data_IF_431186295524
#
_entry.id   IF_431186295524
#
_cell.length_a   1.000
_cell.length_b   1.000
_cell.length_c   1.000
_cell.angle_alpha   90.00
_cell.angle_beta   90.00
_cell.angle_gamma   90.00
#
_symmetry.space_group_name_H-M   'P 1'
#
loop_
_entity.id
_entity.type
_entity.pdbx_description
1 polymer ?
#
# COMPACT_ATOMS: atom_id res chain seq x y z
N UNK A 1 -1.05 16.28 14.35
CA UNK A 1 -1.92 15.81 13.47
C UNK A 1 -1.69 14.85 13.08
N UNK A 2 -2.78 13.94 13.26
CA UNK A 2 -2.69 12.19 13.57
C UNK A 2 -2.21 12.06 12.19
N UNK A 3 -1.16 11.11 11.60
CA UNK A 3 -0.75 10.98 10.16
C UNK A 3 -1.66 9.71 9.95
N UNK A 4 -2.47 9.56 9.96
CA UNK A 4 -3.16 8.21 9.65
C UNK A 4 -4.66 8.19 9.42
N UNK A 5 -5.12 8.77 8.13
CA UNK A 5 -6.25 8.73 7.41
C UNK A 5 -7.26 7.60 7.22
N UNK A 6 -8.03 6.98 8.33
CA UNK A 6 -8.79 5.65 8.42
C UNK A 6 -9.29 5.50 6.76
N UNK A 7 -9.67 6.32 5.67
CA UNK A 7 -10.19 6.63 4.59
C UNK A 7 -10.23 5.76 3.59
N UNK A 8 -10.52 4.47 3.44
CA UNK A 8 -10.17 3.35 2.39
C UNK A 8 -10.69 3.88 1.07
N UNK A 9 -10.18 4.11 0.18
CA UNK A 9 -10.44 4.61 -1.53
C UNK A 9 -10.15 4.24 -2.40
N UNK A 10 -10.60 3.92 -3.35
CA UNK A 10 -9.82 3.80 -4.97
C UNK A 10 -8.64 4.35 -5.32
N UNK A 11 -7.92 3.87 -5.75
CA UNK A 11 -6.62 4.55 -6.07
C UNK A 11 -7.13 5.75 -7.41
N UNK A 12 -7.97 5.96 -7.72
CA UNK A 12 -8.04 6.38 -9.26
C UNK A 12 -9.19 7.46 -9.05
N UNK A 13 -9.45 7.61 -6.85
CA UNK A 13 -10.70 8.55 -6.76
C UNK A 13 -10.24 9.83 -6.59
N UNK A 14 -10.46 10.68 -6.72
CA UNK A 14 -9.77 12.00 -6.29
C UNK A 14 -9.73 12.61 -4.72
N UNK A 15 -8.70 13.42 -4.88
CA UNK A 15 -8.05 13.15 -3.02
C UNK A 15 -9.28 13.62 -2.19
N UNK A 16 -9.09 13.44 -0.60
CA UNK A 16 -9.82 13.67 0.03
C UNK A 16 -9.57 15.43 0.75
N UNK A 17 -10.41 16.38 0.35
CA UNK A 17 -10.11 17.27 0.84
C UNK A 17 -9.81 17.19 2.24
N UNK A 18 -8.97 18.63 2.71
CA UNK A 18 -8.21 18.41 4.36
C UNK A 18 -9.74 19.53 4.88
N UNK A 19 -9.95 18.50 5.69
CA UNK A 19 -11.08 18.16 6.50
C UNK A 19 -10.61 18.99 8.11
N UNK A 20 -11.18 20.14 8.47
CA UNK A 20 -11.08 20.64 9.27
C UNK A 20 -12.97 20.44 10.46
N UNK A 21 -12.04 19.65 11.42
CA UNK A 21 -13.28 19.15 12.24
C UNK A 21 -13.31 19.79 13.67
N UNK A 22 -14.11 20.72 13.94
CA UNK A 22 -14.07 21.13 15.48
C UNK A 22 -15.59 21.47 16.36
N UNK A 23 -15.45 21.03 17.28
CA UNK A 23 -16.12 20.34 18.18
C UNK A 23 -16.75 21.23 19.42
N UNK A 24 -17.28 21.89 19.25
CA UNK A 24 -18.26 23.16 20.38
C UNK A 24 -19.16 22.15 21.79
N UNK A 25 -18.12 21.95 22.81
CA UNK A 25 -19.38 21.22 23.72
C UNK A 25 -20.03 22.18 24.74
N UNK A 26 -21.22 22.13 24.42
CA UNK A 26 -22.18 23.14 25.45
C UNK A 26 -22.41 22.71 26.75
N UNK A 27 -21.96 22.78 28.13
CA UNK A 27 -22.53 22.83 29.50
C UNK A 27 -23.35 23.29 29.76
N UNK A 28 -24.15 23.49 29.97
CA UNK A 28 -25.37 24.33 30.59
C UNK A 28 -25.50 23.51 32.16
N UNK A 29 -25.89 24.29 32.99
CA UNK A 29 -26.27 23.70 34.22
C UNK A 29 -27.17 22.69 34.64
N UNK A 30 -27.66 22.28 33.94
CA UNK A 30 -29.20 21.63 33.95
C UNK A 30 -29.18 20.76 32.33
N UNK A 31 -28.68 19.36 32.69
CA UNK A 31 -28.87 18.67 31.17
C UNK A 31 -28.89 18.45 30.05
N UNK A 32 -27.70 18.97 29.42
CA UNK A 32 -27.48 17.78 28.24
C UNK A 32 -26.37 18.23 27.22
N UNK A 33 -25.43 17.14 27.57
CA UNK A 33 -23.93 18.04 26.84
C UNK A 33 -24.57 17.73 24.61
N UNK A 34 -24.77 19.18 24.22
CA UNK A 34 -24.99 19.29 23.33
C UNK A 34 -23.69 19.58 22.57
N UNK A 35 -23.32 18.74 21.38
CA UNK A 35 -21.68 18.51 20.70
C UNK A 35 -22.11 19.08 19.50
N UNK A 36 -21.99 20.50 19.40
CA UNK A 36 -21.61 21.01 17.67
C UNK A 36 -20.96 21.21 17.24
N UNK A 37 -20.63 19.85 16.06
CA UNK A 37 -19.11 19.89 15.19
C UNK A 37 -19.46 20.11 14.35
N UNK A 38 -18.70 21.09 13.95
CA UNK A 38 -18.51 21.70 12.52
C UNK A 38 -17.59 21.26 11.80
N UNK A 39 -17.82 20.82 10.51
CA UNK A 39 -16.84 20.37 9.58
C UNK A 39 -16.98 20.83 8.61
N UNK A 40 -15.16 21.69 8.25
CA UNK A 40 -14.97 22.28 7.55
C UNK A 40 -13.84 21.90 5.96
N UNK A 41 -14.01 22.03 4.77
CA UNK A 41 -13.53 21.79 3.63
C UNK A 41 -12.50 22.75 3.37
N UNK A 42 -11.13 22.57 3.62
CA UNK A 42 -9.88 23.94 2.95
C UNK A 42 -9.86 22.70 1.24
N UNK A 43 -10.15 24.51 0.55
CA UNK A 43 -9.85 24.12 -1.14
C UNK A 43 -8.55 24.64 -0.83
N UNK A 44 -8.11 23.57 -1.90
CA UNK A 44 -6.30 24.02 -2.33
C UNK A 44 -6.34 25.61 -2.31
N UNK A 45 -7.44 26.20 -3.52
CA UNK A 45 -7.09 27.53 -3.88
C UNK A 45 -7.04 28.92 -2.48
N UNK A 46 -7.19 27.93 -1.12
CA UNK A 46 -7.34 28.47 0.15
C UNK A 46 -5.39 28.36 0.65
N UNK A 47 -4.69 27.24 -0.15
CA UNK A 47 -3.29 27.55 0.68
C UNK A 47 -2.58 28.43 -0.19
N UNK A 48 -2.18 29.54 -0.31
CA UNK A 48 -1.53 30.51 -1.08
C UNK A 48 -0.51 30.95 -0.97
N UNK A 49 0.78 29.86 0.43
CA UNK A 49 1.95 29.91 0.39
C UNK A 49 2.76 29.51 -0.62
N UNK A 50 3.57 30.07 -1.31
CA UNK A 50 4.85 29.00 -1.98
C UNK A 50 5.33 28.41 -1.04
N UNK A 51 5.40 27.19 -2.23
CA UNK A 51 5.75 25.54 -1.94
C UNK A 51 6.43 25.07 -3.20
N UNK A 52 7.90 24.16 -3.30
CA UNK A 52 8.74 23.45 -3.80
C UNK A 52 8.74 21.99 -3.38
N UNK A 53 7.99 21.30 -4.22
CA UNK A 53 8.16 19.69 -4.35
C UNK A 53 9.06 19.25 -5.26
N UNK A 54 9.86 17.77 -4.44
CA UNK A 54 10.45 17.33 -5.61
C UNK A 54 10.44 15.87 -5.38
N UNK A 55 9.79 15.24 -7.06
CA UNK A 55 9.74 13.85 -7.15
C UNK A 55 10.57 13.41 -7.60
N UNK A 56 10.97 12.40 -6.90
CA UNK A 56 12.11 11.54 -7.96
C UNK A 56 11.43 10.15 -8.60
N UNK A 57 11.89 10.37 -9.58
CA UNK A 57 11.07 9.40 -10.45
C UNK A 57 12.35 8.12 -11.23
N UNK A 58 11.93 6.90 -11.14
CA UNK A 58 12.59 6.16 -12.36
C UNK A 58 12.35 5.94 -13.51
N UNK A 59 13.12 5.26 -14.15
CA UNK A 59 13.39 5.16 -15.53
C UNK A 59 11.59 4.53 -16.11
N UNK A 60 11.18 3.52 -15.48
CA UNK A 60 10.19 3.22 -16.05
C UNK A 60 9.19 4.71 -15.84
N UNK A 61 8.88 5.30 -14.76
CA UNK A 61 7.73 6.13 -14.55
C UNK A 61 8.60 7.36 -15.12
N UNK A 62 9.77 8.03 -15.40
CA UNK A 62 10.11 8.90 -16.90
C UNK A 62 9.65 8.53 -17.98
N UNK A 63 9.70 7.32 -18.72
CA UNK A 63 9.17 6.95 -19.80
C UNK A 63 7.84 7.37 -19.80
N UNK A 64 6.84 6.81 -19.14
CA UNK A 64 5.46 6.41 -18.56
C UNK A 64 5.07 8.37 -18.90
N UNK A 65 5.99 8.94 -18.13
CA UNK A 65 5.54 10.86 -18.19
C UNK A 65 5.67 11.51 -19.41
N UNK A 66 6.74 10.77 -20.42
CA UNK A 66 7.10 11.59 -21.41
C UNK A 66 6.26 10.99 -22.88
N UNK A 67 5.88 9.23 -22.78
CA UNK A 67 4.64 8.70 -23.63
C UNK A 67 3.61 9.67 -23.33
N UNK A 68 3.07 9.52 -22.51
CA UNK A 68 1.80 9.64 -22.10
C UNK A 68 1.47 11.35 -22.60
N UNK A 69 2.34 11.48 -22.66
CA UNK A 69 2.14 13.06 -22.87
C UNK A 69 1.81 14.20 -21.17
N UNK A 70 1.75 13.24 -20.00
CA UNK A 70 1.11 13.61 -18.86
C UNK A 70 1.92 14.68 -18.72
N UNK A 71 3.22 15.04 -18.90
CA UNK A 71 3.71 16.06 -18.76
C UNK A 71 3.37 17.83 -19.13
N UNK A 72 3.20 16.98 -20.62
CA UNK A 72 2.93 18.68 -21.09
C UNK A 72 1.30 19.00 -21.15
N UNK A 73 0.52 17.70 -20.35
CA UNK A 73 -1.11 18.15 -20.43
C UNK A 73 -1.09 18.69 -18.76
N UNK A 74 -0.03 18.36 -17.89
CA UNK A 74 0.01 18.92 -16.28
C UNK A 74 0.59 20.28 -16.74
N UNK A 75 1.32 20.59 -17.72
CA UNK A 75 1.82 22.00 -17.94
C UNK A 75 0.76 22.79 -18.50
N UNK A 76 -0.38 22.07 -19.23
CA UNK A 76 -1.27 23.18 -19.39
C UNK A 76 -2.65 23.41 -18.23
N UNK A 77 -2.39 22.26 -17.90
CA UNK A 77 -3.73 22.06 -16.57
C UNK A 77 -3.18 23.13 -15.57
N UNK A 78 -2.29 23.28 -15.07
CA UNK A 78 -1.73 24.12 -14.04
C UNK A 78 -0.28 25.25 -14.44
N UNK A 79 -1.26 26.12 -15.01
CA UNK A 79 -0.36 27.25 -15.46
C UNK A 79 0.24 28.02 -14.56
N UNK A 80 -0.26 28.11 -13.10
CA UNK A 80 0.16 28.70 -12.06
C UNK A 80 1.18 28.07 -11.00
N UNK A 81 1.85 26.80 -11.80
CA UNK A 81 2.96 25.65 -11.40
C UNK A 81 3.98 26.02 -12.15
N UNK A 82 5.06 26.13 -12.02
CA UNK A 82 6.00 26.09 -12.43
C UNK A 82 6.12 24.39 -12.49
N UNK A 83 6.45 23.29 -13.50
CA UNK A 83 6.94 22.28 -13.58
C UNK A 83 7.62 21.88 -14.55
N UNK A 84 9.20 21.59 -13.43
CA UNK A 84 9.97 21.31 -14.28
C UNK A 84 11.25 19.57 -14.58
N UNK A 85 11.39 18.88 -15.02
CA UNK A 85 11.88 17.47 -15.38
C UNK A 85 13.30 18.02 -15.53
N UNK A 86 14.30 17.69 -14.69
CA UNK A 86 15.90 17.86 -14.75
C UNK A 86 16.05 16.62 -14.07
N UNK A 87 16.80 15.20 -14.21
CA UNK A 87 17.85 14.57 -13.96
C UNK A 87 17.18 13.50 -13.40
N UNK A 88 15.71 13.03 -13.77
CA UNK A 88 14.64 12.05 -13.04
C UNK A 88 14.13 12.51 -12.02
N UNK A 89 14.11 13.67 -11.75
CA UNK A 89 13.27 14.79 -10.69
C UNK A 89 12.82 15.44 -11.40
N UNK A 90 11.40 15.75 -10.71
CA UNK A 90 10.39 16.27 -11.39
C UNK A 90 10.02 17.30 -10.00
N UNK A 91 10.06 18.35 -10.33
CA UNK A 91 10.16 19.87 -9.55
C UNK A 91 8.71 20.61 -9.95
N UNK A 92 8.04 20.87 -8.93
CA UNK A 92 6.78 21.73 -8.65
C UNK A 92 7.04 22.62 -8.37
N UNK A 93 6.83 24.03 -8.56
CA UNK A 93 6.40 24.94 -7.70
C UNK A 93 5.85 26.03 -7.87
N UNK A 94 5.03 26.97 -6.88
CA UNK A 94 3.91 27.48 -7.02
C UNK A 94 2.93 27.73 -5.83
N UNK A 95 1.97 28.28 -5.54
CA UNK A 95 1.16 28.31 -4.58
C UNK A 95 1.20 26.74 -3.90
N UNK A 96 0.94 26.34 -2.88
CA UNK A 96 1.40 25.29 -2.50
C UNK A 96 -0.36 24.24 -2.37
N UNK A 97 -1.49 25.01 -2.54
CA UNK A 97 -2.60 23.97 -3.09
C UNK A 97 -2.78 23.45 -4.43
N UNK A 98 -2.17 24.47 -5.38
CA UNK A 98 -2.13 24.20 -6.51
C UNK A 98 -1.28 23.27 -7.00
N UNK A 99 0.13 23.50 -6.27
CA UNK A 99 1.46 22.08 -6.28
C UNK A 99 0.71 20.52 -5.47
N UNK A 100 0.20 21.02 -4.86
CA UNK A 100 -0.05 19.76 -4.29
C UNK A 100 -1.60 19.04 -5.02
N UNK A 101 -2.13 19.83 -5.72
CA UNK A 101 -3.17 19.45 -6.69
C UNK A 101 -2.42 18.60 -7.92
N UNK A 102 -1.28 19.72 -8.70
CA UNK A 102 -0.63 18.99 -9.35
C UNK A 102 0.23 17.54 -9.32
N UNK A 103 1.01 17.47 -8.15
CA UNK A 103 1.33 16.51 -7.88
C UNK A 103 0.50 15.12 -7.83
N UNK A 104 -0.98 15.38 -7.37
CA UNK A 104 -1.35 14.45 -7.25
C UNK A 104 -2.29 14.17 -8.55
N UNK A 105 -2.52 14.95 -9.06
CA UNK A 105 -3.00 14.41 -10.62
C UNK A 105 -1.95 14.01 -11.41
N UNK A 106 -0.78 14.41 -11.70
CA UNK A 106 0.63 13.71 -11.79
C UNK A 106 0.87 12.05 -11.36
N UNK A 107 0.69 12.24 -10.34
CA UNK A 107 1.23 10.65 -9.58
C UNK A 107 0.37 9.89 -9.59
N UNK A 108 -1.23 10.35 -9.73
CA UNK A 108 -2.44 9.22 -10.14
C UNK A 108 -1.97 8.87 -11.82
N UNK A 109 -1.91 9.62 -12.65
CA UNK A 109 -1.61 9.30 -13.85
C UNK A 109 -0.26 8.37 -14.02
N UNK A 110 0.90 8.01 -13.23
CA UNK A 110 1.77 7.78 -13.19
C UNK A 110 1.56 6.17 -12.77
N UNK A 111 0.69 5.74 -12.27
CA UNK A 111 0.35 4.36 -11.70
C UNK A 111 0.61 3.41 -12.83
N UNK A 112 1.33 2.01 -12.49
CA UNK A 112 1.65 1.38 -13.14
C UNK A 112 1.36 -0.16 -13.00
N UNK A 113 0.53 -0.69 -13.34
CA UNK A 113 0.73 -2.45 -13.37
C UNK A 113 1.71 -3.42 -13.36
N UNK A 114 2.15 -4.33 -11.89
CA UNK A 114 3.18 -5.00 -12.12
C UNK A 114 2.38 -6.55 -11.75
N UNK A 115 2.95 -7.30 -12.71
CA UNK A 115 2.09 -8.81 -12.21
C UNK A 115 3.55 -9.49 -11.70
N UNK A 116 3.46 -10.54 -10.41
CA UNK A 116 4.29 -11.78 -10.65
C UNK A 116 3.57 -12.97 -10.12
N UNK A 117 3.79 -14.27 -9.93
CA UNK A 117 3.49 -15.74 -9.47
C UNK A 117 3.95 -15.53 -8.29
N UNK A 118 3.55 -15.61 -7.12
CA UNK A 118 4.19 -16.30 -5.73
C UNK A 118 4.64 -17.71 -6.61
N UNK A 119 5.87 -18.32 -6.27
CA UNK A 119 7.15 -19.26 -6.93
C UNK A 119 7.80 -19.46 -6.06
N UNK A 120 8.05 -20.88 -5.79
CA UNK A 120 9.57 -21.39 -4.64
C UNK A 120 11.03 -21.34 -6.21
N UNK A 121 11.24 -19.58 -5.49
CA UNK A 121 12.20 -19.59 -6.53
C UNK A 121 13.55 -19.96 -5.58
N UNK A 122 13.10 -21.15 -4.85
CA UNK A 122 14.72 -21.93 -4.21
C UNK A 122 15.57 -22.41 -4.65
N UNK A 123 16.93 -21.68 -4.97
CA UNK A 123 17.72 -23.36 -5.24
C UNK A 123 17.91 -24.41 -3.55
N UNK A 124 17.99 -25.70 -3.79
CA UNK A 124 17.60 -26.58 -2.61
C UNK A 124 19.15 -26.69 -2.09
N UNK A 125 19.34 -26.49 -1.10
CA UNK A 125 20.20 -26.92 -0.27
C UNK A 125 20.18 -28.34 0.33
N UNK A 126 19.05 -28.93 0.87
CA UNK A 126 18.76 -29.99 0.48
C UNK A 126 16.98 -30.57 -0.03
N UNK A 127 16.69 -31.49 -0.53
CA UNK A 127 15.92 -31.77 -0.69
C UNK A 127 14.37 -32.00 -0.09
N UNK A 128 14.42 -31.75 1.42
CA UNK A 128 13.46 -31.66 1.96
C UNK A 128 13.20 -30.16 2.27
N UNK A 129 13.69 -29.36 2.36
CA UNK A 129 13.49 -27.82 2.62
C UNK A 129 12.22 -27.50 1.36
N UNK A 130 12.88 -27.84 0.15
CA UNK A 130 12.35 -27.56 -1.49
C UNK A 130 10.85 -28.10 -1.00
N UNK A 131 10.69 -29.39 -0.69
CA UNK A 131 9.70 -29.83 -0.22
C UNK A 131 8.71 -29.42 0.71
N UNK A 132 9.14 -28.44 1.49
CA UNK A 132 8.70 -27.92 3.09
C UNK A 132 7.87 -26.86 2.43
N UNK A 133 8.97 -25.97 1.36
CA UNK A 133 8.51 -24.76 1.48
C UNK A 133 7.32 -24.99 0.01
N UNK A 134 7.73 -25.73 -0.83
CA UNK A 134 6.46 -25.88 -1.79
C UNK A 134 5.42 -25.94 -1.31
N UNK A 135 5.11 -27.24 0.10
CA UNK A 135 3.57 -27.13 0.77
C UNK A 135 3.13 -25.91 1.63
N UNK A 136 4.11 -25.18 1.96
CA UNK A 136 3.91 -23.86 2.64
C UNK A 136 2.97 -23.31 1.85
N UNK A 137 3.21 -22.95 0.04
CA UNK A 137 3.43 -21.94 -0.59
C UNK A 137 2.20 -22.37 -1.07
N UNK A 138 1.68 -23.96 -1.28
CA UNK A 138 0.49 -24.52 -1.52
C UNK A 138 -0.75 -24.06 -0.39
N UNK A 139 -0.15 -24.06 0.62
CA UNK A 139 -0.96 -23.67 1.78
C UNK A 139 -1.26 -21.89 2.14
N UNK A 140 -0.45 -21.28 1.47
CA UNK A 140 -0.91 -19.76 1.61
C UNK A 140 -1.28 -18.96 0.29
N UNK A 141 -1.27 -19.79 -1.01
CA UNK A 141 -1.77 -19.81 -2.29
C UNK A 141 -3.30 -20.02 -1.85
N UNK A 142 -4.28 -21.07 -1.37
CA UNK A 142 -5.31 -21.04 -0.99
C UNK A 142 -5.66 -20.24 0.27
N UNK A 143 -5.08 -19.35 1.35
CA UNK A 143 -5.57 -18.52 2.26
C UNK A 143 -4.76 -17.08 1.87
N UNK A 144 -5.57 -16.48 0.88
CA UNK A 144 -5.44 -14.70 0.10
C UNK A 144 -5.80 -14.13 1.52
N UNK A 145 -6.39 -14.28 2.39
CA UNK A 145 -6.64 -13.28 3.57
C UNK A 145 -5.30 -12.88 4.26
N UNK A 146 -4.46 -13.95 4.29
CA UNK A 146 -3.07 -13.70 5.30
C UNK A 146 -2.62 -12.38 4.40
N UNK A 147 -2.46 -12.04 3.60
CA UNK A 147 -2.01 -10.91 2.63
C UNK A 147 -2.83 -9.46 3.25
N UNK A 148 -4.31 -9.87 3.59
CA UNK A 148 -5.22 -8.40 3.75
C UNK A 148 -4.10 -7.87 4.78
N UNK A 149 -3.64 -7.36 5.90
CA UNK A 149 -3.34 -7.15 6.60
C UNK A 149 -2.26 -5.89 5.61
N UNK A 150 -1.18 -6.43 5.16
CA UNK A 150 -0.02 -5.88 4.37
C UNK A 150 -0.98 -5.21 2.97
N UNK A 151 -1.77 -5.98 2.21
CA UNK A 151 -2.89 -4.68 1.38
C UNK A 151 -3.19 -3.77 2.02
N UNK A 152 -3.97 -3.71 3.25
CA UNK A 152 -4.52 -2.34 3.98
C UNK A 152 -3.49 -1.16 3.88
N UNK A 153 -2.56 -1.52 4.48
CA UNK A 153 -1.17 -0.82 5.05
C UNK A 153 -0.60 -0.21 3.63
N UNK A 154 -0.58 -0.73 2.53
CA UNK A 154 -0.08 -0.61 0.77
C UNK A 154 -1.27 0.46 0.73
N UNK A 155 -2.01 0.09 0.61
CA UNK A 155 -3.51 0.55 -0.01
C UNK A 155 -4.20 2.00 1.27
N UNK A 156 -3.38 2.31 2.19
CA UNK A 156 -3.80 3.47 3.33
C UNK A 156 -2.44 4.26 3.39
N UNK A 157 -1.39 3.81 2.60
CA UNK A 157 -0.74 4.76 3.06
C UNK A 157 0.12 5.62 1.67
N UNK A 158 -0.23 4.14 0.84
CA UNK A 158 1.49 4.26 -0.43
C UNK A 158 0.06 4.86 -1.57
N UNK A 159 -0.90 4.94 -1.72
CA UNK A 159 -1.44 4.75 -3.33
C UNK A 159 -1.22 3.53 -4.25
N UNK A 160 -1.12 2.17 -3.15
CA UNK A 160 -0.92 1.05 -4.13
C UNK A 160 -1.86 -0.12 -3.99
N UNK A 161 -2.87 -0.46 -4.69
CA UNK A 161 -3.61 -1.73 -4.78
C UNK A 161 -2.87 -2.82 -5.04
N UNK A 162 -2.83 -3.54 -3.90
CA UNK A 162 -2.48 -5.56 -4.41
C UNK A 162 -4.12 -6.67 -4.61
N UNK A 163 -4.17 -6.94 -5.23
CA UNK A 163 -4.87 -7.72 -5.76
C UNK A 163 -4.23 -9.07 -5.69
N UNK A 164 -4.44 -10.30 -5.07
CA UNK A 164 -4.34 -11.45 -5.11
C UNK A 164 -5.60 -12.58 -5.75
N UNK A 165 -4.76 -13.13 -7.28
CA UNK A 165 -5.74 -14.01 -7.87
C UNK A 165 -5.29 -15.30 -7.24
N UNK A 166 -6.23 -15.93 -6.73
CA UNK A 166 -6.07 -17.29 -6.48
C UNK A 166 -7.09 -18.44 -7.49
N UNK A 167 -7.19 -17.79 -8.77
CA UNK A 167 -8.04 -18.55 -9.73
C UNK A 167 -7.98 -19.97 -10.59
N UNK A 168 -6.22 -19.67 -10.86
CA UNK A 168 -5.50 -20.99 -11.20
C UNK A 168 -5.78 -22.19 -9.98
N UNK A 169 -6.42 -22.60 -9.81
CA UNK A 169 -6.51 -24.17 -8.48
C UNK A 169 -5.77 -25.41 -9.08
N UNK A 170 -5.98 -24.93 -10.60
CA UNK A 170 -5.51 -26.06 -11.39
C UNK A 170 -3.73 -25.86 -11.41
N UNK A 171 -3.49 -24.98 -11.36
CA UNK A 171 -1.49 -25.31 -11.16
C UNK A 171 -0.85 -24.73 -9.96
N UNK A 172 -1.74 -24.66 -8.62
CA UNK A 172 -1.61 -24.17 -7.32
C UNK A 172 -0.61 -22.32 -7.32
N UNK A 173 -0.60 -21.94 -8.66
CA UNK A 173 -0.71 -20.83 -8.57
C UNK A 173 -0.79 -19.55 -8.22
N UNK A 174 -0.68 -18.77 -7.14
CA UNK A 174 -1.12 -17.21 -6.82
C UNK A 174 -0.27 -16.52 -7.19
N UNK A 175 -1.20 -15.66 -8.44
CA UNK A 175 -0.38 -14.09 -9.23
C UNK A 175 -1.03 -13.21 -8.40
N UNK A 176 -0.10 -12.07 -8.66
CA UNK A 176 -0.31 -11.16 -7.19
C UNK A 176 -0.24 -10.10 -8.46
N UNK A 177 -1.26 -9.38 -9.08
CA UNK A 177 -1.22 -7.76 -9.09
C UNK A 177 -1.00 -6.32 -8.19
N UNK A 178 -0.53 -5.80 -8.81
CA UNK A 178 0.07 -4.24 -8.07
C UNK A 178 -0.32 -3.88 -9.04
N UNK A 179 -0.92 -2.34 -8.79
CA UNK A 179 -1.42 -0.93 -8.98
C UNK A 179 -0.39 -0.16 -8.74
N UNK A 180 0.60 0.63 -8.55
CA UNK A 180 1.00 2.00 -7.93
C UNK A 180 2.03 2.49 -9.07
N UNK A 181 2.37 3.53 -8.39
CA UNK A 181 4.05 3.65 -8.90
C UNK A 181 5.11 2.94 -9.26
N UNK A 182 5.80 2.59 -10.05
CA UNK A 182 6.91 1.42 -10.51
C UNK A 182 7.82 1.20 -9.41
N UNK A 183 8.25 2.41 -8.76
CA UNK A 183 9.25 1.93 -7.62
C UNK A 183 7.83 2.00 -6.16
N UNK A 184 7.18 2.13 -6.31
CA UNK A 184 6.16 1.47 -4.96
C UNK A 184 5.83 0.42 -5.46
N UNK A 185 5.80 0.00 -6.38
CA UNK A 185 5.59 -1.36 -6.97
C UNK A 185 6.82 -2.62 -6.76
N UNK A 186 7.88 -2.05 -6.77
CA UNK A 186 9.40 -2.90 -6.89
C UNK A 186 9.21 -3.46 -4.84
N UNK A 187 8.81 -2.45 -4.07
CA UNK A 187 8.79 -2.40 -2.64
C UNK A 187 7.78 -3.14 -2.09
N UNK A 188 6.66 -3.17 -2.60
CA UNK A 188 5.77 -4.33 -2.43
C UNK A 188 5.87 -5.68 -2.53
N UNK A 189 6.84 -5.52 -4.05
CA UNK A 189 7.17 -7.11 -4.63
C UNK A 189 7.98 -7.96 -3.60
N UNK A 190 9.26 -7.08 -3.02
CA UNK A 190 10.05 -7.44 -2.35
C UNK A 190 9.80 -7.67 -1.17
N UNK A 191 8.35 -6.93 -0.64
CA UNK A 191 8.22 -7.40 0.92
C UNK A 191 7.35 -9.10 0.61
N UNK A 192 6.30 -9.24 -0.77
CA UNK A 192 6.28 -10.52 -1.04
C UNK A 192 7.27 -11.26 -0.76
N UNK A 193 8.68 -11.39 -1.39
CA UNK A 193 9.59 -12.25 -1.48
C UNK A 193 10.29 -12.13 0.03
N UNK A 194 10.62 -11.20 0.82
CA UNK A 194 10.73 -11.18 2.17
C UNK A 194 10.07 -11.94 2.95
N UNK A 195 8.51 -12.08 2.52
CA UNK A 195 7.34 -12.74 3.26
C UNK A 195 7.77 -14.61 2.48
N UNK A 196 8.06 -14.98 1.39
CA UNK A 196 8.32 -16.29 0.82
C UNK A 196 9.84 -16.42 1.71
N UNK A 197 10.56 -15.78 1.83
CA UNK A 197 11.84 -15.44 2.80
C UNK A 197 11.75 -15.87 4.25
N UNK A 198 10.73 -16.01 4.83
CA UNK A 198 10.31 -15.91 5.87
C UNK A 198 9.84 -17.20 6.12
N UNK A 199 8.64 -17.72 5.36
CA UNK A 199 8.26 -18.69 5.15
C UNK A 199 8.54 -20.22 4.79
N UNK A 200 9.96 -20.05 4.31
CA UNK A 200 11.04 -21.10 4.08
C UNK A 200 11.23 -21.82 5.51
N UNK A 201 11.40 -20.72 6.71
CA UNK A 201 12.00 -21.30 7.58
C UNK A 201 10.82 -21.13 9.14
N UNK A 202 9.78 -21.85 8.43
CA UNK A 202 8.90 -21.91 9.06
C UNK A 202 7.88 -23.49 8.98
N UNK A 203 7.74 -23.58 10.30
CA UNK A 203 7.20 -25.14 10.01
C UNK A 203 5.49 -25.28 8.71
N UNK A 204 5.55 -26.23 8.73
CA UNK A 204 4.57 -26.43 7.28
C UNK A 204 3.30 -26.02 7.83
N UNK A 205 2.90 -25.12 7.17
CA UNK A 205 1.05 -24.33 7.16
C UNK A 205 0.49 -25.35 7.16
N UNK A 206 -0.44 -25.54 7.83
CA UNK A 206 -1.52 -26.94 7.74
C UNK A 206 -2.31 -26.03 6.83
N UNK A 207 -2.76 -27.31 5.96
CA UNK A 207 -4.01 -26.72 5.13
C UNK A 207 -5.32 -25.90 5.69
N UNK A 208 -5.57 -25.33 5.40
CA UNK A 208 -7.19 -25.07 6.00
C UNK A 208 -7.63 -25.80 6.82
N UNK A 209 -8.21 -26.83 5.45
CA UNK A 209 -9.29 -27.91 5.59
C UNK A 209 -8.90 -29.31 6.23
N UNK A 210 -7.36 -29.17 7.37
CA UNK A 210 -6.95 -30.28 7.53
C UNK A 210 -7.32 -30.27 8.99
N UNK A 211 -8.32 -29.69 9.53
CA UNK A 211 -9.10 -29.85 10.82
C UNK A 211 -8.71 -30.42 12.02
N UNK A 212 -7.53 -29.67 12.37
CA UNK A 212 -6.21 -30.25 13.66
C UNK A 212 -5.50 -28.48 13.68
N UNK A 213 -5.82 -28.49 14.94
CA UNK A 213 -5.34 -26.85 15.97
C UNK A 213 -3.49 -27.08 15.37
N UNK A 214 -3.47 -25.16 15.39
CA UNK A 214 -1.87 -25.37 15.03
C UNK A 214 -0.46 -25.26 15.89
N UNK A 215 0.18 -26.61 15.40
CA UNK A 215 1.24 -27.20 16.15
C UNK A 215 2.02 -25.99 16.68
N UNK A 216 1.81 -25.40 17.86
CA UNK A 216 2.86 -24.63 19.00
C UNK A 216 4.80 -24.72 17.92
N UNK A 217 4.90 -23.26 17.66
CA UNK A 217 6.18 -23.12 17.14
C UNK A 217 7.53 -23.75 18.15
N UNK A 218 8.32 -24.11 18.08
CA UNK A 218 9.47 -25.02 18.79
C UNK A 218 10.04 -24.28 19.47
N UNK A 219 10.21 -24.19 21.06
CA UNK A 219 9.72 -23.42 21.71
C UNK A 219 11.68 -22.80 21.70
N UNK A 220 12.51 -23.05 21.23
CA UNK A 220 13.85 -22.28 20.77
C UNK A 220 13.82 -20.91 19.23
N UNK A 221 12.47 -21.46 18.81
CA UNK A 221 12.05 -20.21 18.22
C UNK A 221 10.95 -19.53 18.23
N UNK A 222 10.43 -19.52 19.36
CA UNK A 222 8.83 -18.97 19.70
C UNK A 222 9.69 -17.47 20.25
N UNK A 223 10.52 -17.17 21.03
CA UNK A 223 10.97 -15.98 21.66
C UNK A 223 11.09 -14.77 20.80
N UNK A 224 11.98 -15.21 19.60
CA UNK A 224 12.17 -14.13 18.47
C UNK A 224 11.12 -14.17 17.76
N UNK A 225 10.05 -14.76 17.32
CA UNK A 225 8.80 -14.70 16.85
C UNK A 225 7.77 -14.79 17.74
N UNK A 226 7.44 -14.38 18.71
CA UNK A 226 6.32 -13.79 19.79
C UNK A 226 5.93 -12.54 19.31
N UNK A 227 6.52 -11.82 18.67
CA UNK A 227 5.74 -10.42 17.81
C UNK A 227 5.11 -10.87 16.46
N UNK A 228 5.50 -11.80 15.67
CA UNK A 228 4.62 -12.65 14.27
C UNK A 228 3.99 -13.16 15.26
N UNK A 229 3.78 -14.16 16.07
CA UNK A 229 2.45 -15.00 16.17
C UNK A 229 1.26 -14.28 16.83
N UNK A 230 2.02 -12.87 18.14
CA UNK A 230 0.53 -12.06 18.51
C UNK A 230 0.19 -11.02 17.21
N UNK A 231 0.82 -10.51 16.44
CA UNK A 231 0.31 -9.85 15.15
C UNK A 231 -0.37 -10.99 14.41
N UNK A 232 -0.26 -12.26 14.22
CA UNK A 232 -1.11 -13.35 13.43
C UNK A 232 -2.59 -13.21 14.28
N UNK A 233 -1.99 -14.09 15.30
CA UNK A 233 -3.24 -14.32 16.10
C UNK A 233 -3.94 -13.42 16.49
N UNK A 234 -4.10 -11.99 16.69
CA UNK A 234 -4.80 -11.01 16.77
C UNK A 234 -5.90 -10.81 15.56
N UNK A 235 -5.41 -11.35 14.52
CA UNK A 235 -5.67 -11.00 12.78
C UNK A 235 -7.04 -12.23 12.92
N UNK A 236 -6.67 -13.42 13.54
CA UNK A 236 -7.51 -14.65 13.03
C UNK A 236 -8.52 -14.70 14.27
N UNK A 237 -8.82 -13.73 15.20
CA UNK A 237 -9.61 -14.00 16.21
C UNK A 237 -10.84 -12.56 15.43
#
# INVERSE_FOLDING_TARGET
>A
LDLQSTLIRAITSSPVSLVIARDIRFSSSIRATAVLSFVGEIKSQWIAYSFKRQIKLNAAEEAKLNSDNILANAKKAYLNVQIQLNNHILSLEGSAGSVLDAELDILQQLILEMKFNLSNEYAPTAKTDYERMQRNLEGVSKMPSIFNPMKWRWEAQHQVKITVNNNNITNNECEITIEGRDSQNHLVQNEFRSFLGWLRNCAVIRHPNAGVPPRILKPAMRKPCLDIEERISYITD
#
